data_IF_538815936868
#
_entry.id   IF_538815936868
#
_cell.length_a   1.000
_cell.length_b   1.000
_cell.length_c   1.000
_cell.angle_alpha   90.00
_cell.angle_beta   90.00
_cell.angle_gamma   90.00
#
_symmetry.space_group_name_H-M   'P 1'
#
loop_
_entity.id
_entity.type
_entity.pdbx_description
1 polymer ?
#
# COMPACT_ATOMS: atom_id res chain seq x y z
N UNK A 1 -26.53 -49.08 2.54
CA UNK A 1 -25.87 -48.07 2.05
C UNK A 1 -25.97 -46.61 2.48
N UNK A 2 -25.92 -46.42 3.45
CA UNK A 2 -26.26 -44.77 4.29
C UNK A 2 -25.00 -44.45 4.88
N UNK A 3 -24.00 -43.01 4.28
CA UNK A 3 -22.96 -42.46 5.03
C UNK A 3 -22.10 -42.46 3.66
N UNK A 4 -22.43 -41.30 2.57
CA UNK A 4 -21.33 -40.65 1.87
C UNK A 4 -21.25 -39.30 1.35
N UNK A 5 -22.91 -38.71 1.85
CA UNK A 5 -23.62 -37.48 1.14
C UNK A 5 -23.86 -36.26 2.20
N UNK A 6 -22.81 -36.18 3.58
CA UNK A 6 -22.79 -34.98 4.28
C UNK A 6 -21.34 -34.39 4.57
N UNK A 7 -20.74 -34.45 3.76
CA UNK A 7 -19.15 -34.02 3.71
C UNK A 7 -19.29 -32.68 2.84
N UNK A 8 -19.60 -32.85 1.69
CA UNK A 8 -19.69 -31.67 0.49
C UNK A 8 -20.95 -30.71 0.72
N UNK A 9 -21.59 -30.78 1.67
CA UNK A 9 -22.14 -29.81 1.69
C UNK A 9 -21.66 -28.81 3.25
N UNK A 10 -21.08 -29.33 3.40
CA UNK A 10 -19.90 -28.30 4.92
C UNK A 10 -19.29 -27.40 4.19
N UNK A 11 -18.20 -28.11 3.03
CA UNK A 11 -17.26 -27.38 2.78
C UNK A 11 -18.07 -26.45 1.33
N UNK A 12 -18.84 -26.15 1.11
CA UNK A 12 -19.42 -25.41 0.21
C UNK A 12 -20.06 -24.14 1.39
N UNK A 13 -20.45 -24.52 2.45
CA UNK A 13 -20.78 -23.50 3.58
C UNK A 13 -20.02 -22.83 3.57
N UNK A 14 -18.51 -23.03 4.63
CA UNK A 14 -17.63 -22.76 5.19
C UNK A 14 -16.52 -21.85 3.83
N UNK A 15 -16.83 -22.17 3.28
CA UNK A 15 -15.90 -21.30 1.27
C UNK A 15 -17.12 -19.82 1.16
N UNK A 16 -18.55 -19.95 1.83
CA UNK A 16 -19.02 -18.55 1.66
C UNK A 16 -18.82 -17.68 2.87
N UNK A 17 -18.87 -18.41 4.10
CA UNK A 17 -18.64 -17.43 5.19
C UNK A 17 -16.96 -17.38 5.36
N UNK A 18 -16.28 -17.85 4.78
CA UNK A 18 -14.54 -17.25 4.47
C UNK A 18 -14.51 -16.00 3.17
N UNK A 19 -15.33 -16.59 1.97
CA UNK A 19 -15.03 -15.41 1.05
C UNK A 19 -15.71 -14.08 1.73
N UNK A 20 -16.86 -13.65 2.65
CA UNK A 20 -17.37 -12.75 2.99
C UNK A 20 -16.32 -12.46 3.81
N UNK A 21 -16.09 -12.97 4.94
CA UNK A 21 -15.01 -12.18 5.92
C UNK A 21 -13.52 -11.97 5.02
N UNK A 22 -12.88 -12.56 4.27
CA UNK A 22 -11.89 -11.97 3.66
C UNK A 22 -12.57 -10.62 3.04
N UNK A 23 -13.54 -10.88 2.20
CA UNK A 23 -13.94 -9.54 1.73
C UNK A 23 -14.44 -8.41 2.29
N UNK A 24 -14.64 -8.43 3.68
CA UNK A 24 -14.62 -7.93 5.07
C UNK A 24 -13.09 -7.60 5.25
N UNK A 25 -12.78 -8.25 5.45
CA UNK A 25 -11.07 -8.06 5.93
C UNK A 25 -10.11 -7.18 5.04
N UNK A 26 -10.30 -7.42 3.61
CA UNK A 26 -9.85 -6.15 2.55
C UNK A 26 -10.53 -5.08 2.40
N UNK A 27 -12.00 -4.70 2.42
CA UNK A 27 -12.74 -3.76 2.84
C UNK A 27 -12.11 -2.46 4.17
N UNK A 28 -11.66 -3.90 5.20
CA UNK A 28 -11.35 -3.24 6.68
C UNK A 28 -9.69 -2.40 6.22
N UNK A 29 -9.25 -3.24 5.27
CA UNK A 29 -7.70 -2.76 4.80
C UNK A 29 -7.81 -0.51 4.24
N UNK A 30 -8.81 -0.55 3.97
CA UNK A 30 -9.17 0.58 3.59
C UNK A 30 -9.00 1.93 4.52
N UNK A 31 -8.13 1.39 5.86
CA UNK A 31 -7.92 2.37 6.96
C UNK A 31 -5.99 2.22 7.60
N UNK A 32 -5.45 2.95 7.16
CA UNK A 32 -4.25 2.53 8.08
C UNK A 32 -3.66 4.38 7.87
N UNK A 33 -4.61 5.16 8.49
CA UNK A 33 -2.95 5.56 9.98
C UNK A 33 -4.29 6.31 10.27
N UNK A 34 -3.63 6.44 11.71
CA UNK A 34 -2.64 6.86 12.21
C UNK A 34 -1.94 6.19 13.48
N UNK A 35 -0.64 5.67 13.32
CA UNK A 35 0.44 5.20 14.17
C UNK A 35 0.40 5.49 15.46
N UNK A 36 -0.31 6.13 16.26
CA UNK A 36 -0.39 6.88 17.60
C UNK A 36 -0.35 5.79 18.63
N UNK A 37 0.82 5.32 19.50
CA UNK A 37 1.14 4.57 20.44
C UNK A 37 0.50 5.31 21.69
N UNK A 38 -0.81 4.99 22.32
CA UNK A 38 -1.23 5.29 23.40
C UNK A 38 -2.16 4.24 23.82
N UNK A 39 -2.39 4.68 25.02
CA UNK A 39 -3.22 3.74 26.28
C UNK A 39 -4.89 4.04 25.97
N UNK A 40 -5.58 2.37 26.44
CA UNK A 40 -6.80 3.04 26.90
C UNK A 40 -7.30 3.46 28.66
N UNK A 41 -8.04 4.28 28.24
CA UNK A 41 -8.62 5.04 29.33
C UNK A 41 -9.47 4.78 30.47
N UNK A 42 -10.66 3.60 30.09
CA UNK A 42 -11.88 2.88 30.28
C UNK A 42 -11.29 1.37 30.93
N UNK A 43 -12.11 1.01 31.58
CA UNK A 43 -12.08 -0.50 31.93
C UNK A 43 -13.32 -1.62 30.97
N UNK A 44 -12.84 -2.45 30.43
CA UNK A 44 -13.31 -3.34 29.93
C UNK A 44 -13.96 -2.65 28.27
N UNK A 45 -12.80 -2.07 27.79
CA UNK A 45 -13.18 -1.51 26.43
C UNK A 45 -13.45 -2.41 25.51
N UNK A 46 -14.31 -2.85 24.73
CA UNK A 46 -14.83 -4.20 23.83
C UNK A 46 -13.90 -3.47 22.45
N UNK A 47 -12.95 -4.17 21.53
CA UNK A 47 -12.82 -4.27 20.31
C UNK A 47 -13.63 -4.56 19.49
N UNK A 48 -14.21 -4.31 18.64
CA UNK A 48 -15.30 -4.26 17.16
C UNK A 48 -14.75 -5.00 16.24
N UNK A 49 -15.31 -5.39 15.26
CA UNK A 49 -14.96 -5.81 14.12
C UNK A 49 -14.98 -4.84 12.86
N UNK A 50 -16.19 -3.35 13.38
CA UNK A 50 -16.58 -2.19 12.40
C UNK A 50 -16.56 -1.56 13.34
N UNK A 51 -16.43 -0.32 12.71
CA UNK A 51 -16.85 1.10 13.45
C UNK A 51 -18.44 1.42 13.90
N UNK A 52 -18.63 0.33 14.55
CA UNK A 52 -20.42 0.71 15.06
C UNK A 52 -20.37 0.01 16.65
N UNK A 53 -21.11 0.53 17.61
CA UNK A 53 -21.80 -0.36 18.47
C UNK A 53 -22.75 -1.68 18.43
N UNK A 54 -23.02 -1.34 17.00
CA UNK A 54 -24.04 -2.86 16.79
C UNK A 54 -22.92 -3.91 16.19
N UNK A 55 -21.44 -3.91 16.46
CA UNK A 55 -20.86 -4.59 15.38
C UNK A 55 -20.29 -6.16 16.40
N UNK A 56 -19.94 -6.97 16.00
CA UNK A 56 -19.89 -7.95 16.54
C UNK A 56 -18.11 -7.07 17.79
N UNK A 57 -18.51 -8.30 18.63
CA UNK A 57 -17.15 -7.70 19.78
C UNK A 57 -16.09 -9.05 19.63
N UNK A 58 -15.00 -8.87 19.14
CA UNK A 58 -13.93 -9.55 18.71
C UNK A 58 -12.73 -9.55 19.89
N UNK A 59 -12.76 -8.76 20.80
CA UNK A 59 -11.44 -8.58 22.05
C UNK A 59 -11.94 -7.78 23.30
N UNK A 60 -11.07 -7.44 24.07
CA UNK A 60 -11.58 -6.27 24.72
C UNK A 60 -10.27 -5.87 25.67
N UNK A 61 -10.22 -4.75 25.56
CA UNK A 61 -8.39 -4.14 26.24
C UNK A 61 -9.76 -3.54 28.01
N UNK A 62 -8.41 -3.85 28.69
CA UNK A 62 -8.14 -2.97 29.98
C UNK A 62 -7.72 -1.29 30.04
N UNK A 63 -8.13 -0.33 30.80
CA UNK A 63 -7.46 0.91 31.58
C UNK A 63 -5.86 0.49 31.43
N UNK A 64 -4.96 1.32 30.35
CA UNK A 64 -3.57 0.99 30.56
C UNK A 64 -2.91 0.43 29.51
N UNK A 65 -3.71 -0.46 28.66
CA UNK A 65 -3.37 -1.48 27.75
C UNK A 65 -2.71 -0.43 26.73
N UNK A 66 -1.99 -0.99 25.76
CA UNK A 66 -1.20 -0.27 24.83
C UNK A 66 -1.84 -0.39 23.66
N UNK A 67 -2.02 0.38 22.95
CA UNK A 67 -2.46 0.27 21.71
C UNK A 67 -1.92 1.37 20.61
N UNK A 68 -1.47 0.43 19.14
CA UNK A 68 -0.85 1.36 18.13
C UNK A 68 -2.69 1.56 17.36
N UNK A 69 -3.10 2.93 17.77
CA UNK A 69 -4.29 3.58 16.48
C UNK A 69 -3.32 3.17 15.42
N UNK A 70 -4.46 2.67 14.25
CA UNK A 70 -4.01 2.69 13.17
C UNK A 70 -5.20 3.00 11.72
N UNK A 71 -6.06 4.35 12.45
CA UNK A 71 -7.25 4.35 11.61
C UNK A 71 -8.51 5.21 12.15
N UNK A 72 -9.14 6.23 11.47
CA UNK A 72 -9.98 6.44 12.12
C UNK A 72 -11.28 6.43 10.93
N UNK A 73 -12.50 6.32 11.48
CA UNK A 73 -13.57 6.15 10.82
C UNK A 73 -13.98 7.51 9.35
N UNK A 74 -14.12 7.44 8.66
CA UNK A 74 -14.62 8.35 7.74
C UNK A 74 -15.67 9.37 8.10
N UNK A 75 -16.44 8.78 9.49
CA UNK A 75 -17.70 9.89 9.78
C UNK A 75 -17.71 9.77 11.55
N UNK A 76 -17.63 11.11 11.93
CA UNK A 76 -18.07 11.47 13.32
C UNK A 76 -19.79 10.82 13.96
N UNK A 77 -19.14 9.82 14.92
CA UNK A 77 -20.57 9.85 15.87
C UNK A 77 -20.56 10.40 17.08
N UNK A 78 -22.15 9.84 17.48
CA UNK A 78 -22.36 10.72 18.71
C UNK A 78 -22.73 9.38 19.90
N UNK A 79 -21.72 8.96 20.39
CA UNK A 79 -21.56 7.81 21.79
C UNK A 79 -21.55 8.70 22.92
N UNK A 80 -22.28 7.42 23.80
CA UNK A 80 -22.21 8.52 25.57
C UNK A 80 -21.76 9.63 25.69
N UNK A 81 -22.86 10.59 25.14
CA UNK A 81 -22.77 12.19 24.80
C UNK A 81 -21.19 12.49 24.49
N UNK A 82 -20.59 11.86 23.65
CA UNK A 82 -19.31 11.99 23.12
C UNK A 82 -19.40 12.07 21.54
N UNK A 83 -18.73 13.03 20.73
CA UNK A 83 -18.74 13.51 19.61
C UNK A 83 -17.85 13.16 19.00
N UNK A 84 -17.46 11.97 18.78
CA UNK A 84 -15.73 11.25 17.91
C UNK A 84 -15.55 9.99 16.96
N UNK A 85 -14.75 9.81 16.85
CA UNK A 85 -14.55 8.65 15.76
C UNK A 85 -14.35 7.51 16.10
N UNK A 86 -14.55 6.17 15.15
CA UNK A 86 -13.80 4.93 15.61
C UNK A 86 -12.61 4.93 15.23
N UNK A 87 -11.55 4.86 16.13
CA UNK A 87 -10.39 4.56 15.53
C UNK A 87 -10.25 2.99 15.35
N UNK A 88 -9.39 2.67 14.66
CA UNK A 88 -8.48 1.09 13.96
C UNK A 88 -7.27 1.47 14.93
N UNK A 89 -7.29 0.18 15.43
CA UNK A 89 -6.47 -0.22 16.76
C UNK A 89 -5.68 -1.60 15.93
N UNK A 90 -4.45 -1.66 15.86
CA UNK A 90 -3.37 -3.02 16.45
C UNK A 90 -3.21 -3.08 17.67
N UNK A 91 -3.14 -4.36 18.40
CA UNK A 91 -2.89 -4.63 19.08
C UNK A 91 -1.60 -6.24 19.41
N UNK A 92 -0.62 -6.04 20.36
CA UNK A 92 0.47 -6.67 20.17
C UNK A 92 0.21 -8.03 20.62
N UNK A 93 -0.47 -8.08 21.83
CA UNK A 93 -1.27 -9.62 22.37
C UNK A 93 -1.95 -9.14 23.66
N UNK A 94 -3.58 -10.12 23.72
CA UNK A 94 -3.59 -10.83 24.49
C UNK A 94 -5.35 -10.74 24.47
N UNK A 95 -5.95 -11.82 24.18
CA UNK A 95 -7.42 -11.82 24.62
C UNK A 95 -8.06 -11.62 23.11
N UNK A 96 -7.81 -11.58 21.86
CA UNK A 96 -8.57 -11.29 20.63
C UNK A 96 -8.83 -12.54 20.01
N UNK A 97 -9.97 -12.42 19.62
CA UNK A 97 -10.53 -13.68 18.68
C UNK A 97 -10.04 -14.31 17.56
N UNK A 98 -9.17 -15.43 18.02
CA UNK A 98 -8.03 -15.70 16.83
C UNK A 98 -8.61 -15.31 14.76
N UNK A 99 -9.63 -15.42 14.64
CA UNK A 99 -9.85 -16.06 13.49
C UNK A 99 -11.08 -14.73 12.44
N UNK A 100 -10.54 -13.55 13.03
CA UNK A 100 -11.25 -12.59 12.90
C UNK A 100 -10.49 -11.12 12.55
N UNK A 101 -9.16 -11.05 13.21
CA UNK A 101 -8.61 -9.93 12.78
C UNK A 101 -6.74 -10.16 13.33
N UNK A 102 -6.66 -10.80 12.98
CA UNK A 102 -4.89 -11.05 12.50
C UNK A 102 -3.93 -11.16 10.87
N UNK A 103 -3.09 -10.45 10.95
CA UNK A 103 -2.94 -10.32 9.55
C UNK A 103 -0.69 -10.92 10.66
N UNK A 104 0.09 -10.84 9.47
CA UNK A 104 1.36 -11.34 10.03
C UNK A 104 2.43 -10.21 11.07
N UNK A 105 1.55 -9.17 11.03
CA UNK A 105 2.07 -7.61 11.91
C UNK A 105 1.50 -7.32 13.22
N UNK A 106 0.48 -7.98 13.20
CA UNK A 106 -0.61 -7.82 14.76
C UNK A 106 -1.91 -8.46 14.80
N UNK A 107 -2.63 -7.83 15.93
CA UNK A 107 -4.21 -8.13 15.89
C UNK A 107 -4.80 -6.70 15.89
N UNK A 108 -6.09 -6.53 14.89
CA UNK A 108 -6.90 -5.46 14.45
C UNK A 108 -7.79 -5.38 15.46
N UNK A 109 -8.44 -4.09 14.91
CA UNK A 109 -9.59 -4.08 14.75
C UNK A 109 -10.14 -2.80 15.71
N UNK A 110 -11.37 -2.26 15.94
CA UNK A 110 -12.16 -0.64 16.39
C UNK A 110 -12.70 -0.69 17.61
N UNK A 111 -11.85 0.85 17.97
CA UNK A 111 -12.28 1.58 18.89
C UNK A 111 -13.17 2.75 19.10
N UNK A 112 -13.85 3.45 20.49
CA UNK A 112 -14.02 4.23 20.14
C UNK A 112 -13.20 5.43 20.82
N UNK A 113 -12.84 6.65 19.72
CA UNK A 113 -11.77 7.47 20.27
C UNK A 113 -12.35 7.71 22.06
N UNK A 114 -13.25 8.00 22.49
CA UNK A 114 -13.71 8.71 23.62
C UNK A 114 -12.92 7.66 24.81
N UNK A 115 -12.50 6.10 24.58
CA UNK A 115 -11.88 5.49 25.72
C UNK A 115 -10.43 4.95 25.23
N UNK A 116 -9.97 6.19 24.18
CA UNK A 116 -8.26 5.97 24.47
C UNK A 116 -7.80 7.54 24.34
N UNK A 117 -6.77 7.23 25.19
CA UNK A 117 -5.67 8.82 25.86
C UNK A 117 -5.38 9.31 24.38
N UNK A 118 -6.12 9.99 23.75
CA UNK A 118 -6.02 10.35 22.37
C UNK A 118 -7.12 11.82 22.71
N UNK A 119 -6.45 12.48 22.20
CA UNK A 119 -7.44 14.09 22.27
C UNK A 119 -8.73 13.85 21.89
N UNK A 120 -9.93 13.97 22.33
CA UNK A 120 -11.39 13.67 21.64
C UNK A 120 -11.50 14.50 20.42
N UNK A 121 -10.86 15.03 20.17
CA UNK A 121 -10.82 16.40 19.22
C UNK A 121 -10.03 16.07 18.29
N UNK A 122 -9.99 14.99 17.36
CA UNK A 122 -8.82 14.88 16.50
C UNK A 122 -9.62 15.86 15.32
N UNK A 123 -8.72 16.74 15.09
CA UNK A 123 -9.03 17.79 14.41
C UNK A 123 -8.35 17.24 13.05
N UNK A 124 -8.80 16.78 12.01
CA UNK A 124 -7.62 15.61 10.71
C UNK A 124 -6.71 17.37 10.08
N UNK A 125 -6.01 16.97 9.87
CA UNK A 125 -4.79 17.89 9.15
C UNK A 125 -5.61 18.26 7.73
N UNK A 126 -5.03 19.53 7.22
CA UNK A 126 -5.42 19.66 5.94
C UNK A 126 -4.05 19.84 5.07
N UNK A 127 -4.26 19.53 3.82
CA UNK A 127 -3.24 20.22 2.93
C UNK A 127 -3.69 20.80 2.11
N UNK A 128 -2.41 21.75 1.36
CA UNK A 128 -2.29 22.57 0.09
C UNK A 128 -1.43 22.95 -0.17
N UNK A 129 -1.26 22.19 -1.47
CA UNK A 129 -0.11 23.18 -2.08
C UNK A 129 0.09 24.31 -2.31
N UNK A 130 1.70 25.00 -1.45
CA UNK A 130 1.56 26.62 -1.64
C UNK A 130 2.80 26.58 -2.68
N UNK A 131 3.66 25.59 -3.06
CA UNK A 131 4.46 25.83 -4.37
C UNK A 131 5.03 24.63 -5.31
N UNK A 132 5.17 24.98 -6.10
CA UNK A 132 5.64 23.96 -6.43
C UNK A 132 7.53 24.10 -7.21
N UNK A 133 8.43 23.24 -7.19
CA UNK A 133 9.74 23.33 -6.63
C UNK A 133 10.34 22.83 -8.23
N UNK A 134 10.21 23.45 -9.17
CA UNK A 134 10.56 22.29 -10.67
C UNK A 134 11.39 21.89 -10.50
N UNK A 135 11.60 20.45 -10.92
CA UNK A 135 13.05 19.88 -10.97
C UNK A 135 14.15 20.62 -12.18
N UNK A 136 15.23 20.28 -11.85
CA UNK A 136 16.47 20.96 -12.50
C UNK A 136 17.28 19.69 -12.82
N UNK A 137 18.88 19.87 -12.93
CA UNK A 137 19.62 19.02 -13.75
C UNK A 137 19.83 18.06 -11.94
N UNK A 138 20.27 18.28 -11.35
CA UNK A 138 20.62 18.00 -9.83
C UNK A 138 19.74 18.02 -8.78
N UNK A 139 18.08 18.22 -8.80
CA UNK A 139 17.06 18.23 -7.98
C UNK A 139 15.74 17.73 -8.61
N UNK A 140 15.28 16.92 -7.56
CA UNK A 140 14.04 16.31 -8.25
C UNK A 140 13.07 17.47 -8.14
N UNK A 141 11.66 17.30 -8.39
CA UNK A 141 10.11 17.89 -8.55
C UNK A 141 10.05 17.34 -6.98
N UNK A 142 9.41 18.82 -6.49
CA UNK A 142 8.99 18.91 -5.17
C UNK A 142 7.64 19.70 -4.88
N UNK A 143 6.96 19.54 -3.69
CA UNK A 143 6.34 20.30 -3.40
C UNK A 143 6.44 21.17 -1.98
N UNK A 144 6.02 22.08 -2.58
CA UNK A 144 6.04 22.51 -0.56
C UNK A 144 4.70 22.81 -0.06
N UNK A 145 4.01 21.60 0.81
CA UNK A 145 2.82 21.68 1.58
C UNK A 145 2.27 22.08 2.30
N UNK A 146 1.39 23.18 2.94
CA UNK A 146 1.24 23.67 4.05
C UNK A 146 -0.04 22.59 4.48
N UNK A 147 0.15 22.19 5.96
CA UNK A 147 -0.36 21.00 6.54
C UNK A 147 -0.82 22.41 7.73
N UNK A 148 -2.19 22.22 7.69
CA UNK A 148 -2.72 22.99 8.70
C UNK A 148 -3.72 21.82 9.73
N UNK A 149 -2.78 22.38 11.01
CA UNK A 149 -3.32 21.51 11.97
C UNK A 149 -3.90 22.22 12.90
N UNK A 150 -5.30 22.41 12.77
CA UNK A 150 -6.43 23.37 13.85
C UNK A 150 -5.59 24.94 13.88
N UNK A 151 -5.43 25.27 13.41
CA UNK A 151 -4.78 26.75 12.58
C UNK A 151 -3.60 27.06 12.96
N UNK A 152 -2.88 25.66 13.08
CA UNK A 152 -1.01 25.53 13.10
C UNK A 152 -0.41 25.27 11.98
N UNK A 153 0.14 26.30 11.32
CA UNK A 153 0.40 25.75 9.74
C UNK A 153 1.97 25.18 9.95
N UNK A 154 2.46 24.30 9.20
CA UNK A 154 3.72 23.84 8.98
C UNK A 154 3.89 23.60 8.00
N UNK A 155 4.85 24.03 6.89
CA UNK A 155 5.58 23.68 5.90
C UNK A 155 6.16 22.30 5.59
N UNK A 156 5.69 21.81 4.82
CA UNK A 156 7.01 19.82 4.42
C UNK A 156 6.89 19.98 3.25
N UNK A 157 7.86 19.01 2.68
CA UNK A 157 7.99 19.01 1.56
C UNK A 157 8.07 17.33 0.92
N UNK A 158 7.45 17.55 -0.26
CA UNK A 158 7.02 16.30 -0.90
C UNK A 158 7.39 15.40 -1.86
N UNK A 159 7.73 14.57 -2.37
CA UNK A 159 8.23 14.58 -3.92
C UNK A 159 7.28 13.49 -4.86
N UNK A 160 6.61 14.34 -5.50
CA UNK A 160 5.47 13.90 -6.20
C UNK A 160 5.79 13.20 -7.74
N UNK A 161 5.15 12.04 -7.89
CA UNK A 161 5.50 11.20 -9.34
C UNK A 161 4.05 10.64 -10.11
N UNK A 162 4.15 10.68 -11.41
CA UNK A 162 3.37 10.49 -12.46
C UNK A 162 3.63 9.63 -13.41
N UNK A 163 3.32 8.94 -14.13
CA UNK A 163 3.53 8.25 -15.46
C UNK A 163 3.81 9.85 -16.29
N UNK A 164 4.19 9.64 -17.79
CA UNK A 164 4.59 10.68 -18.34
C UNK A 164 3.35 11.41 -19.32
N UNK A 165 2.38 10.37 -19.30
CA UNK A 165 0.96 10.62 -19.73
C UNK A 165 0.21 11.30 -18.49
N UNK A 166 0.41 10.93 -17.52
CA UNK A 166 -0.83 11.27 -16.77
C UNK A 166 -0.71 13.22 -16.56
N UNK A 167 -1.74 13.40 -16.03
CA UNK A 167 -2.14 15.38 -15.89
C UNK A 167 -1.52 15.35 -14.15
N UNK A 168 -2.41 14.84 -13.78
CA UNK A 168 -1.98 14.37 -12.15
C UNK A 168 -0.95 13.66 -11.00
N UNK A 169 -0.29 13.91 -10.83
CA UNK A 169 1.00 13.14 -9.36
C UNK A 169 0.30 12.28 -8.53
N UNK A 170 1.23 11.78 -7.79
CA UNK A 170 1.09 10.93 -6.42
C UNK A 170 1.79 11.01 -5.45
N UNK A 171 1.82 11.50 -4.09
CA UNK A 171 2.97 11.17 -3.46
C UNK A 171 2.13 10.93 -2.20
N UNK A 172 3.13 10.20 -1.47
CA UNK A 172 3.15 9.92 -0.16
C UNK A 172 3.27 10.24 1.13
N UNK A 173 2.63 10.08 2.26
CA UNK A 173 2.31 11.36 3.20
C UNK A 173 2.45 10.13 4.55
N UNK A 174 3.56 9.77 5.27
CA UNK A 174 3.78 8.68 6.14
C UNK A 174 4.45 9.24 7.60
N UNK A 175 4.91 8.39 8.54
CA UNK A 175 5.52 8.23 9.72
C UNK A 175 6.67 8.24 9.20
N UNK A 176 7.19 7.77 7.99
CA UNK A 176 8.87 7.59 7.74
C UNK A 176 9.17 9.06 6.94
N UNK A 177 8.19 10.03 7.06
CA UNK A 177 8.66 11.42 6.36
C UNK A 177 8.77 12.24 7.84
N UNK A 178 10.18 13.12 7.47
CA UNK A 178 10.64 14.42 8.33
C UNK A 178 8.93 15.02 8.59
N UNK A 179 8.69 15.73 9.95
CA UNK A 179 7.76 16.67 10.40
C UNK A 179 6.01 15.83 10.07
N UNK A 180 6.36 14.50 10.11
CA UNK A 180 4.96 13.79 9.95
C UNK A 180 4.36 14.12 11.53
N UNK A 181 3.16 14.21 11.55
CA UNK A 181 2.63 14.06 12.85
C UNK A 181 1.62 13.42 12.93
N UNK A 182 0.95 12.62 13.90
CA UNK A 182 -0.21 11.87 14.30
C UNK A 182 -1.47 11.93 13.77
N UNK A 183 -1.44 13.57 14.04
CA UNK A 183 -2.83 14.45 13.41
C UNK A 183 -2.86 14.18 11.86
N UNK A 184 -1.58 14.08 11.43
CA UNK A 184 -1.84 13.84 9.84
C UNK A 184 -2.41 12.54 8.87
N UNK A 185 -3.34 12.95 8.03
CA UNK A 185 -3.81 11.93 7.11
C UNK A 185 -2.90 10.79 6.51
N UNK A 186 -2.53 9.85 6.56
CA UNK A 186 -1.46 9.14 6.23
C UNK A 186 -2.14 8.44 4.73
N UNK A 187 -1.21 8.21 3.54
CA UNK A 187 -1.33 7.52 2.88
C UNK A 187 -0.73 8.18 1.35
N UNK A 188 -1.33 7.50 0.50
CA UNK A 188 -0.98 8.09 -1.27
C UNK A 188 -2.44 8.97 -1.68
N UNK A 189 -1.56 10.30 -1.69
CA UNK A 189 -2.48 11.17 -2.16
C UNK A 189 -2.14 11.40 -3.91
N UNK A 190 -3.12 11.95 -4.20
CA UNK A 190 -3.27 12.95 -5.70
C UNK A 190 -3.42 13.96 -5.60
N UNK A 191 -2.62 14.80 -6.64
CA UNK A 191 -2.15 16.78 -6.52
C UNK A 191 -3.00 16.08 -8.09
N UNK A 192 -3.79 17.72 -8.43
CA UNK A 192 -4.24 18.09 -9.81
C UNK A 192 -3.54 19.25 -9.83
N UNK A 193 -2.49 19.71 -10.93
CA UNK A 193 -1.70 20.54 -10.84
C UNK A 193 -2.61 21.82 -11.57
N UNK A 194 -3.63 21.22 -12.36
CA UNK A 194 -4.50 22.55 -12.87
C UNK A 194 -5.49 23.30 -11.84
N UNK A 195 -6.33 22.01 -11.26
CA UNK A 195 -7.03 22.53 -9.89
C UNK A 195 -6.43 23.18 -8.53
N UNK A 196 -5.52 22.59 -8.51
CA UNK A 196 -4.55 22.34 -7.09
C UNK A 196 -5.55 21.44 -5.81
N UNK A 197 -6.33 20.98 -6.80
CA UNK A 197 -6.86 19.79 -5.34
C UNK A 197 -5.91 18.51 -5.37
N UNK A 198 -6.12 18.34 -3.81
CA UNK A 198 -5.17 17.20 -3.48
C UNK A 198 -6.78 16.10 -3.15
N UNK A 199 -6.77 14.77 -3.50
CA UNK A 199 -7.38 13.58 -3.22
C UNK A 199 -6.38 13.19 -2.41
N UNK A 200 -7.24 12.25 -1.24
CA UNK A 200 -6.71 10.94 -0.82
C UNK A 200 -7.43 9.75 -1.45
N UNK A 201 -6.30 9.25 -1.98
CA UNK A 201 -6.48 7.37 -3.05
C UNK A 201 -7.03 6.25 -1.99
N UNK A 202 -5.63 6.15 -1.68
CA UNK A 202 -5.36 4.80 -0.69
C UNK A 202 -4.70 5.04 0.47
N UNK A 203 -4.45 4.25 1.50
CA UNK A 203 -4.22 4.55 2.60
C UNK A 203 -3.08 3.39 2.41
N UNK A 204 -2.29 3.16 1.27
CA UNK A 204 -1.24 1.95 0.68
C UNK A 204 -0.02 3.08 0.61
N UNK A 205 0.98 2.39 0.60
CA UNK A 205 2.43 3.36 0.19
C UNK A 205 3.37 3.66 1.09
N UNK A 206 2.86 3.29 2.19
CA UNK A 206 4.08 3.81 3.65
C UNK A 206 4.69 2.92 3.70
N UNK A 207 4.81 1.76 4.10
CA UNK A 207 5.85 0.68 4.30
C UNK A 207 7.43 0.87 3.03
N UNK A 208 7.88 2.18 2.76
CA UNK A 208 9.00 2.48 1.42
C UNK A 208 9.70 3.27 2.14
N UNK A 209 10.43 3.07 2.96
CA UNK A 209 11.82 4.24 3.44
C UNK A 209 12.36 5.01 2.03
N UNK A 210 12.11 4.48 0.65
CA UNK A 210 12.65 4.95 -0.45
C UNK A 210 11.99 4.58 -1.92
N UNK A 211 11.02 4.18 -1.51
CA UNK A 211 10.51 3.83 -2.99
C UNK A 211 8.66 4.84 -3.23
N UNK A 212 8.56 4.86 -4.16
CA UNK A 212 7.36 6.05 -4.36
C UNK A 212 6.48 5.10 -4.74
N UNK A 213 4.48 5.64 -5.06
CA UNK A 213 3.78 5.01 -5.59
C UNK A 213 3.36 5.97 -6.35
N UNK A 214 2.66 5.64 -7.52
CA UNK A 214 2.13 5.94 -8.71
C UNK A 214 0.65 5.25 -8.73
N UNK A 215 -0.27 5.81 -9.26
CA UNK A 215 -1.87 5.65 -9.46
C UNK A 215 -1.95 5.41 -10.89
N UNK A 216 -2.73 4.34 -11.15
CA UNK A 216 -3.25 4.08 -12.88
C UNK A 216 -4.30 4.99 -13.10
N UNK A 217 -4.23 6.12 -14.16
CA UNK A 217 -5.06 6.74 -14.75
C UNK A 217 -6.91 6.62 -14.43
N UNK A 218 -7.13 5.43 -14.13
CA UNK A 218 -8.61 4.90 -13.96
C UNK A 218 -8.52 4.52 -12.43
N UNK A 219 -7.35 4.94 -11.91
CA UNK A 219 -7.59 4.69 -10.20
C UNK A 219 -8.01 3.06 -9.45
N UNK A 220 -7.53 2.04 -10.72
CA UNK A 220 -8.07 0.95 -9.93
C UNK A 220 -6.51 0.55 -9.80
N UNK A 221 -5.05 0.96 -9.97
CA UNK A 221 -4.34 0.27 -9.43
C UNK A 221 -3.31 1.37 -9.03
N UNK A 222 -2.74 0.59 -7.74
CA UNK A 222 -1.44 1.35 -6.98
C UNK A 222 -0.28 0.53 -7.45
N UNK A 223 0.75 1.27 -8.07
CA UNK A 223 2.58 0.92 -8.51
C UNK A 223 3.10 1.23 -7.01
N UNK A 224 3.90 0.01 -6.70
CA UNK A 224 4.67 0.41 -5.27
C UNK A 224 5.89 0.24 -6.04
N UNK A 225 6.76 0.87 -5.54
CA UNK A 225 8.46 0.60 -6.19
C UNK A 225 8.69 -0.20 -5.00
N UNK A 226 9.59 -0.57 -5.13
CA UNK A 226 10.63 -0.81 -3.87
C UNK A 226 12.12 -1.20 -4.39
N UNK A 227 12.84 -0.29 -4.98
CA UNK A 227 13.97 -0.12 -5.25
C UNK A 227 14.71 0.72 -4.84
N UNK A 228 16.03 0.36 -3.77
CA UNK A 228 16.70 1.51 -3.73
C UNK A 228 18.16 1.50 -5.00
N UNK A 229 18.60 1.03 -5.71
CA UNK A 229 19.63 1.28 -6.52
C UNK A 229 19.58 1.23 -8.02
N UNK A 230 20.13 2.58 -8.88
CA UNK A 230 20.09 2.06 -10.73
C UNK A 230 19.82 0.63 -11.27
N UNK A 231 19.77 0.27 -12.01
CA UNK A 231 19.33 -0.83 -13.22
C UNK A 231 18.16 -0.99 -12.92
N UNK A 232 18.32 -2.79 -12.03
CA UNK A 232 16.56 -3.34 -12.29
C UNK A 232 16.09 -3.23 -11.20
N UNK A 233 14.80 -2.76 -10.92
CA UNK A 233 13.92 -2.03 -9.72
C UNK A 233 12.63 -3.64 -9.54
N UNK A 234 12.74 -3.32 -8.51
CA UNK A 234 11.18 -4.60 -8.01
C UNK A 234 10.20 -3.77 -7.96
N UNK A 235 9.18 -3.77 -8.12
CA UNK A 235 8.03 -3.65 -7.90
C UNK A 235 6.89 -4.50 -7.68
N UNK A 236 5.63 -4.09 -7.03
CA UNK A 236 4.52 -4.61 -7.12
C UNK A 236 3.08 -4.05 -7.48
N UNK A 237 2.32 -4.26 -7.81
CA UNK A 237 0.72 -3.79 -8.53
C UNK A 237 -0.43 -4.27 -7.49
N UNK A 238 -1.04 -2.97 -6.92
CA UNK A 238 -1.99 -3.69 -6.14
C UNK A 238 -3.45 -2.87 -6.67
N UNK A 239 -4.46 -3.89 -6.44
CA UNK A 239 -5.81 -3.13 -6.74
C UNK A 239 -6.33 -2.16 -5.38
N UNK A 240 -6.24 -1.37 -5.87
CA UNK A 240 -6.90 -0.09 -4.65
C UNK A 240 -8.03 -0.22 -4.32
N UNK A 241 -8.93 -0.67 -4.41
CA UNK A 241 -10.63 -1.25 -3.97
C UNK A 241 -10.52 -1.97 -3.03
N UNK A 242 -9.18 -3.43 -3.17
CA UNK A 242 -9.47 -4.69 -2.20
C UNK A 242 -8.46 -4.14 -1.90
N UNK A 243 -7.03 -3.84 -2.19
CA UNK A 243 -5.73 -3.60 -1.52
C UNK A 243 -5.30 -5.18 -1.59
N UNK A 244 -5.11 -5.76 -2.85
CA UNK A 244 -4.57 -7.30 -2.92
C UNK A 244 -4.04 -6.71 -3.52
N UNK A 245 -2.82 -7.24 -3.11
CA UNK A 245 -1.50 -7.50 -4.42
C UNK A 245 -1.81 -8.69 -5.92
N UNK A 246 -1.91 -8.01 -6.81
CA UNK A 246 -2.53 -8.51 -8.16
C UNK A 246 -0.83 -9.03 -8.79
N UNK A 247 0.11 -8.92 -8.47
CA UNK A 247 1.61 -8.78 -9.18
C UNK A 247 2.96 -8.21 -8.84
N UNK A 248 3.83 -9.19 -8.47
CA UNK A 248 4.52 -8.39 -8.28
C UNK A 248 6.02 -8.76 -9.47
N UNK A 249 6.73 -8.08 -9.61
CA UNK A 249 7.92 -8.62 -10.37
C UNK A 249 9.06 -7.15 -10.79
N UNK A 250 9.72 -7.23 -11.65
CA UNK A 250 10.81 -6.37 -11.92
C UNK A 250 10.60 -5.09 -13.37
N UNK A 251 11.07 -4.17 -13.08
CA UNK A 251 11.53 -3.17 -14.52
C UNK A 251 12.78 -2.36 -14.40
N UNK A 252 13.29 -1.80 -15.95
CA UNK A 252 14.25 -0.92 -15.43
C UNK A 252 14.52 0.34 -14.85
N UNK A 253 15.43 1.26 -15.12
CA UNK A 253 14.93 2.42 -15.05
C UNK A 253 13.78 3.11 -14.47
N UNK A 254 12.73 3.46 -15.43
CA UNK A 254 11.81 3.88 -14.74
C UNK A 254 10.44 2.88 -15.63
N UNK A 255 9.31 2.67 -14.71
CA UNK A 255 8.40 2.17 -14.72
C UNK A 255 7.08 2.21 -15.78
N UNK A 256 7.27 1.95 -16.92
CA UNK A 256 6.80 2.50 -18.26
C UNK A 256 5.35 1.84 -18.82
N UNK A 257 4.70 2.83 -18.58
CA UNK A 257 2.85 2.58 -18.69
C UNK A 257 2.11 3.74 -19.50
N UNK A 258 1.32 3.07 -20.07
CA UNK A 258 0.61 3.48 -21.56
C UNK A 258 -0.84 3.55 -21.22
N UNK A 259 -1.14 3.04 -20.24
CA UNK A 259 -2.47 3.45 -20.04
C UNK A 259 -3.59 1.92 -19.87
N UNK A 260 -2.68 0.83 -19.88
CA UNK A 260 -3.21 -0.93 -19.81
C UNK A 260 -2.58 -1.94 -19.59
N UNK A 261 -0.53 -1.23 -19.90
CA UNK A 261 -0.04 -2.48 -19.79
C UNK A 261 1.18 -1.47 -19.04
N UNK A 262 2.40 -2.37 -18.61
CA UNK A 262 3.07 -1.86 -18.20
C UNK A 262 4.87 -3.27 -18.45
N UNK A 263 5.85 -2.39 -18.67
CA UNK A 263 6.76 -3.06 -19.24
C UNK A 263 7.74 -3.79 -18.26
N UNK A 264 7.74 -5.10 -18.28
CA UNK A 264 8.49 -5.61 -16.93
C UNK A 264 9.60 -6.63 -17.26
N UNK A 265 10.39 -7.00 -16.52
CA UNK A 265 11.77 -7.46 -16.66
C UNK A 265 11.83 -8.85 -16.32
N UNK A 266 12.22 -9.57 -16.73
CA UNK A 266 12.95 -10.87 -15.88
C UNK A 266 14.50 -10.60 -16.01
N UNK A 267 15.31 -10.39 -15.06
CA UNK A 267 17.06 -10.26 -14.96
C UNK A 267 17.43 -11.44 -15.18
N UNK A 268 18.68 -11.99 -16.51
CA UNK A 268 19.29 -13.63 -16.25
C UNK A 268 20.34 -13.45 -15.84
N UNK A 269 20.67 -13.05 -14.58
CA UNK A 269 21.86 -12.97 -13.59
C UNK A 269 21.72 -14.54 -13.00
N UNK A 270 23.01 -15.01 -12.61
CA UNK A 270 22.99 -16.16 -12.09
C UNK A 270 22.00 -16.73 -11.36
N UNK A 271 21.75 -15.31 -9.65
CA UNK A 271 21.34 -15.79 -8.79
C UNK A 271 19.66 -15.62 -9.11
N UNK A 272 19.38 -14.92 -9.76
CA UNK A 272 18.01 -14.75 -10.40
C UNK A 272 17.08 -16.39 -10.25
N UNK A 273 18.40 -16.60 -11.53
CA UNK A 273 18.55 -18.17 -12.09
C UNK A 273 18.40 -19.15 -11.07
N UNK A 274 18.86 -19.55 -10.38
CA UNK A 274 19.00 -19.74 -8.92
C UNK A 274 18.32 -20.14 -7.83
N UNK A 275 17.86 -19.19 -7.57
CA UNK A 275 16.78 -18.74 -7.01
C UNK A 275 14.91 -19.18 -7.16
N UNK A 276 15.18 -19.75 -8.74
CA UNK A 276 14.29 -20.06 -10.12
C UNK A 276 12.82 -18.51 -10.05
N UNK A 277 13.58 -17.45 -9.68
CA UNK A 277 13.01 -16.21 -10.41
C UNK A 277 13.22 -15.73 -11.49
N UNK A 278 13.73 -16.51 -12.45
CA UNK A 278 13.37 -16.60 -13.58
C UNK A 278 12.68 -17.26 -15.11
N UNK A 279 11.86 -16.96 -15.58
CA UNK A 279 10.90 -18.56 -16.26
C UNK A 279 11.80 -18.94 -16.91
N UNK A 280 11.02 -20.48 -17.40
CA UNK A 280 11.82 -21.38 -18.90
C UNK A 280 11.83 -20.61 -19.79
N UNK A 281 10.98 -19.69 -20.25
CA UNK A 281 10.57 -19.14 -21.61
C UNK A 281 11.57 -18.03 -21.63
N UNK A 282 12.16 -17.23 -20.66
CA UNK A 282 13.32 -15.74 -19.92
C UNK A 282 14.60 -16.86 -20.26
N UNK A 283 14.52 -17.73 -19.69
CA UNK A 283 16.58 -18.76 -20.24
C UNK A 283 16.18 -18.86 -21.27
N UNK A 284 15.10 -19.10 -21.95
CA UNK A 284 15.29 -19.85 -23.69
C UNK A 284 15.79 -18.44 -24.49
N UNK A 285 15.08 -17.16 -24.25
CA UNK A 285 15.35 -15.96 -25.01
C UNK A 285 16.65 -15.76 -24.31
N UNK A 286 17.00 -15.66 -23.39
CA UNK A 286 18.50 -14.87 -23.24
C UNK A 286 19.59 -15.81 -24.19
N UNK A 287 19.99 -17.04 -23.36
CA UNK A 287 20.49 -18.24 -24.06
C UNK A 287 20.45 -18.20 -26.05
N UNK A 288 19.42 -17.75 -26.89
CA UNK A 288 19.31 -17.27 -27.80
C UNK A 288 20.03 -15.72 -28.27
N UNK A 289 19.38 -14.96 -27.28
CA UNK A 289 20.24 -13.46 -27.85
C UNK A 289 21.67 -13.43 -27.54
N UNK A 290 22.03 -14.25 -26.23
CA UNK A 290 23.22 -14.51 -26.52
C UNK A 290 24.50 -14.84 -27.18
N UNK A 291 23.94 -15.54 -28.05
CA UNK A 291 24.71 -16.12 -29.67
C UNK A 291 24.70 -14.84 -30.45
N UNK A 292 23.96 -13.59 -29.97
CA UNK A 292 24.46 -12.26 -30.76
C UNK A 292 24.87 -11.42 -30.28
N UNK A 293 26.07 -11.62 -29.17
CA UNK A 293 26.38 -11.05 -28.40
C UNK A 293 27.94 -11.43 -28.61
N UNK A 294 28.84 -10.07 -28.44
CA UNK A 294 30.30 -10.53 -28.17
C UNK A 294 30.87 -10.83 -26.40
N UNK A 295 31.34 -12.12 -26.37
CA UNK A 295 31.22 -12.60 -24.85
C UNK A 295 32.15 -11.22 -23.96
N UNK A 296 32.96 -10.48 -24.64
CA UNK A 296 32.89 -8.93 -23.63
C UNK A 296 32.12 -8.23 -23.37
N UNK A 297 30.83 -8.69 -24.29
CA UNK A 297 30.07 -7.42 -23.83
C UNK A 297 29.12 -7.92 -22.35
N UNK A 298 29.28 -8.88 -22.00
CA UNK A 298 29.11 -9.83 -20.69
C UNK A 298 29.59 -9.47 -19.51
N UNK A 299 30.95 -8.94 -19.76
CA UNK A 299 32.06 -9.60 -18.66
C UNK A 299 31.37 -8.04 -17.41
N UNK A 300 30.66 -7.44 -17.80
CA UNK A 300 30.02 -6.45 -16.96
C UNK A 300 28.29 -5.91 -17.21
N UNK A 301 27.75 -6.92 -17.80
CA UNK A 301 26.49 -7.04 -17.78
C UNK A 301 25.38 -8.54 -17.87
N UNK A 302 24.52 -8.43 -17.52
CA UNK A 302 23.35 -9.21 -17.46
C UNK A 302 22.56 -9.16 -18.60
N UNK A 303 22.25 -10.08 -19.36
CA UNK A 303 20.36 -10.15 -20.10
C UNK A 303 19.50 -10.29 -19.25
N UNK A 304 18.83 -9.42 -19.95
CA UNK A 304 17.40 -8.63 -19.57
C UNK A 304 16.55 -9.11 -20.60
N UNK A 305 15.30 -9.63 -20.12
CA UNK A 305 14.56 -10.14 -20.98
C UNK A 305 13.07 -9.66 -20.66
N UNK A 306 12.60 -8.69 -21.87
CA UNK A 306 11.21 -7.49 -21.46
C UNK A 306 10.26 -8.29 -22.09
N UNK A 307 9.19 -7.91 -21.03
CA UNK A 307 7.65 -7.96 -21.36
C UNK A 307 6.93 -7.35 -21.39
N UNK A 308 5.66 -6.90 -22.06
CA UNK A 308 4.43 -6.05 -21.74
C UNK A 308 3.44 -6.67 -21.14
N UNK A 309 3.09 -6.41 -19.71
CA UNK A 309 2.24 -7.32 -19.17
C UNK A 309 0.75 -6.63 -19.05
N UNK A 310 -0.32 -7.39 -19.60
CA UNK A 310 -1.43 -6.81 -19.40
C UNK A 310 -2.13 -6.68 -18.74
N UNK A 311 -2.56 -5.24 -18.06
CA UNK A 311 -3.37 -5.02 -15.98
C UNK A 311 -4.63 -5.30 -16.00
N UNK A 312 -5.52 -5.88 -17.37
CA UNK A 312 -6.62 -6.73 -17.24
C UNK A 312 -6.69 -7.92 -17.02
N UNK A 313 -5.76 -8.53 -17.54
CA UNK A 313 -5.60 -10.20 -17.41
C UNK A 313 -4.06 -10.84 -16.71
N UNK A 314 -3.16 -9.71 -16.59
CA UNK A 314 -2.04 -10.11 -16.17
C UNK A 314 -1.05 -10.96 -16.89
N UNK A 315 -1.84 -10.94 -18.11
CA UNK A 315 -0.70 -11.81 -19.43
C UNK A 315 0.45 -10.71 -19.53
N UNK A 316 1.74 -11.85 -19.84
CA UNK A 316 2.83 -11.20 -20.16
C UNK A 316 3.34 -11.08 -21.46
N UNK A 317 3.18 -10.20 -22.67
CA UNK A 317 3.83 -10.86 -24.04
C UNK A 317 5.63 -10.54 -24.17
N UNK A 318 6.27 -11.06 -25.06
CA UNK A 318 7.47 -11.30 -24.99
C UNK A 318 7.74 -9.59 -25.77
N UNK A 319 8.41 -9.37 -25.88
CA UNK A 319 9.21 -7.92 -26.75
C UNK A 319 10.64 -8.39 -26.98
N UNK A 320 11.30 -8.20 -26.54
CA UNK A 320 12.96 -8.47 -26.90
C UNK A 320 13.50 -8.80 -25.52
N UNK A 321 15.10 -8.89 -25.59
CA UNK A 321 16.16 -8.80 -24.57
C UNK A 321 17.03 -7.62 -25.39
N UNK A 322 17.41 -7.23 -24.00
CA UNK A 322 18.73 -6.44 -23.72
C UNK A 322 19.96 -6.74 -22.78
N UNK A 323 20.78 -5.89 -22.31
CA UNK A 323 21.76 -6.01 -21.35
C UNK A 323 21.54 -4.72 -20.34
N UNK A 324 21.79 -5.01 -19.52
CA UNK A 324 21.88 -4.31 -18.32
C UNK A 324 23.64 -4.07 -17.54
N UNK A 325 23.87 -2.97 -17.01
CA UNK A 325 25.46 -3.64 -16.48
C UNK A 325 25.05 -4.03 -14.78
N UNK A 326 25.94 -5.06 -15.10
CA UNK A 326 25.86 -5.70 -13.41
C UNK A 326 26.56 -4.68 -12.44
N UNK A 327 25.47 -4.63 -11.14
CA UNK A 327 25.91 -3.93 -9.86
C UNK A 327 26.76 -4.55 -9.27
#
# INVERSE_FOLDING_TARGET
MKRFFSICLLVFFTFRFYADDFQLELDNRQYFGTVAKTTINDDNLNIRLKPSVASLKIGKLKKGDTVTVKGYSDKRERIDNFDGYWLKIQVEKNDIIKDYASDNFGWYGWVFSKYVNIDPKIDVSTFRVLKVNSATKSTTLSLDLEIDRNGQKTIVKVYPRKFPKQESYCFVWSDDIEDFQYSDPVGTFKWNPKTNEITHITDMGYDCESAWCIISDDEKYLFQDYGTSPGVRAFAVYDIKTNKDLYSGSYLDDLEYDGKTVIIVEECAWWNINENRVTDESLKRSEEYKKTLNPKDLESKTIVVRYKLDLDNFKREYLDCTTVYEQ
#
